data_IF_360948253409
#
_entry.id   IF_360948253409
#
_cell.length_a   1.000
_cell.length_b   1.000
_cell.length_c   1.000
_cell.angle_alpha   90.00
_cell.angle_beta   90.00
_cell.angle_gamma   90.00
#
_symmetry.space_group_name_H-M   'P 1'
#
loop_
_entity.id
_entity.type
_entity.pdbx_description
1 polymer ?
#
# COMPACT_ATOMS: atom_id res chain seq x y z
N UNK A 1 34.01 9.29 20.09
CA UNK A 1 32.87 9.22 21.27
C UNK A 1 31.53 8.63 20.53
N UNK A 2 31.44 9.89 18.90
CA UNK A 2 30.15 9.05 18.22
C UNK A 2 29.65 7.70 17.67
N UNK A 3 31.18 7.11 17.30
CA UNK A 3 31.13 6.16 16.33
C UNK A 3 30.67 5.00 17.48
N UNK A 4 30.53 4.51 18.63
CA UNK A 4 29.95 3.66 19.72
C UNK A 4 28.52 4.04 19.99
N UNK A 5 28.26 4.89 19.62
CA UNK A 5 26.22 5.08 20.22
C UNK A 5 25.54 4.91 18.87
N UNK A 6 26.42 5.16 17.26
CA UNK A 6 25.77 4.75 16.32
C UNK A 6 25.47 2.86 16.33
N UNK A 7 26.84 2.32 16.34
CA UNK A 7 27.04 1.05 16.39
C UNK A 7 26.06 0.16 17.07
N UNK A 8 25.65 0.67 18.54
CA UNK A 8 24.46 0.24 19.52
C UNK A 8 23.05 0.93 19.03
N UNK A 9 23.15 1.78 18.11
CA UNK A 9 21.63 1.86 17.86
C UNK A 9 21.28 0.90 15.83
N UNK A 10 22.60 0.28 15.69
CA UNK A 10 22.04 -0.36 14.28
C UNK A 10 21.68 -1.77 15.31
N UNK A 11 21.27 -2.17 16.74
CA UNK A 11 21.39 -3.28 16.98
C UNK A 11 19.45 -3.02 17.60
N UNK A 12 19.12 -2.27 17.15
CA UNK A 12 17.52 -2.25 17.03
C UNK A 12 16.87 -1.80 15.85
N UNK A 13 16.43 -2.30 15.04
CA UNK A 13 15.66 -2.58 13.86
C UNK A 13 14.26 -1.99 14.35
N UNK A 14 14.24 -0.82 13.89
CA UNK A 14 12.63 -0.37 14.54
C UNK A 14 12.12 -0.06 12.81
N UNK A 15 10.89 -0.41 12.97
CA UNK A 15 9.52 0.13 12.05
C UNK A 15 9.59 1.70 11.71
N UNK A 16 9.56 2.16 10.56
CA UNK A 16 9.32 3.56 10.21
C UNK A 16 8.26 4.31 10.17
N UNK A 17 7.27 3.01 10.06
CA UNK A 17 5.78 3.69 10.65
C UNK A 17 5.31 2.52 11.59
N UNK A 18 3.87 2.95 12.00
CA UNK A 18 2.95 1.96 12.58
C UNK A 18 1.93 1.27 11.33
N UNK A 19 1.89 0.49 11.56
CA UNK A 19 1.26 -0.93 11.01
C UNK A 19 1.15 -2.33 11.29
N UNK A 20 0.83 -3.01 10.46
CA UNK A 20 0.54 -4.32 10.84
C UNK A 20 2.05 -5.69 9.58
N UNK A 21 2.10 -6.28 10.59
CA UNK A 21 3.14 -7.08 9.65
C UNK A 21 3.14 -8.13 9.19
N UNK A 22 3.02 -8.38 7.40
CA UNK A 22 2.64 -8.78 6.92
C UNK A 22 3.05 -10.33 6.75
N UNK A 23 4.83 -10.20 6.57
CA UNK A 23 5.86 -11.14 6.53
C UNK A 23 6.90 -10.88 7.34
N UNK A 24 7.36 -11.55 8.03
CA UNK A 24 8.50 -11.69 9.03
C UNK A 24 9.29 -13.19 8.67
N UNK A 25 10.86 -12.82 8.21
CA UNK A 25 11.51 -13.35 7.22
C UNK A 25 12.60 -14.37 8.09
N UNK A 26 12.50 -13.40 9.49
CA UNK A 26 13.29 -13.61 10.64
C UNK A 26 12.63 -14.35 11.90
N UNK A 27 12.80 -15.73 12.26
CA UNK A 27 12.19 -16.78 13.46
C UNK A 27 13.44 -17.41 13.92
N UNK A 28 14.80 -17.13 13.63
CA UNK A 28 15.99 -17.44 14.11
C UNK A 28 16.39 -16.61 15.57
N UNK A 29 16.63 -16.73 17.12
CA UNK A 29 17.18 -16.42 17.84
C UNK A 29 18.77 -16.90 17.20
N UNK A 30 19.72 -15.82 17.14
CA UNK A 30 21.07 -15.79 16.68
C UNK A 30 21.15 -15.76 15.09
N UNK A 31 20.21 -16.01 13.95
CA UNK A 31 20.44 -15.63 13.09
C UNK A 31 21.54 -14.72 12.12
N UNK A 32 22.18 -14.78 11.39
CA UNK A 32 23.11 -13.71 10.97
C UNK A 32 21.96 -12.97 9.07
N UNK A 33 22.31 -11.45 9.51
CA UNK A 33 21.17 -11.47 8.64
C UNK A 33 22.48 -10.48 7.73
N UNK A 34 22.25 -10.66 6.04
CA UNK A 34 23.42 -9.77 5.20
C UNK A 34 22.44 -8.69 5.16
N UNK A 35 23.60 -7.29 4.85
CA UNK A 35 23.42 -6.05 4.56
C UNK A 35 21.71 -6.15 3.48
N UNK A 36 21.09 -5.15 3.47
CA UNK A 36 19.95 -5.41 2.64
C UNK A 36 19.06 -6.10 2.74
N UNK A 37 18.94 -7.31 3.72
CA UNK A 37 17.94 -8.45 3.63
C UNK A 37 16.91 -7.70 4.30
N UNK A 38 15.95 -8.33 3.09
CA UNK A 38 14.61 -7.97 3.76
C UNK A 38 14.20 -8.42 4.84
N UNK A 39 13.61 -8.16 6.20
CA UNK A 39 13.65 -8.87 7.27
C UNK A 39 12.19 -8.99 7.62
N UNK A 40 11.32 -8.22 7.57
CA UNK A 40 9.64 -7.69 7.78
C UNK A 40 9.04 -6.26 6.55
N UNK A 41 8.00 -6.93 6.19
CA UNK A 41 7.23 -6.47 5.72
C UNK A 41 6.47 -5.83 6.20
N UNK A 42 5.64 -4.57 6.23
CA UNK A 42 4.90 -3.56 7.35
C UNK A 42 3.75 -3.41 6.34
N UNK A 43 3.03 -3.38 6.49
CA UNK A 43 1.54 -2.87 5.87
C UNK A 43 0.57 -1.21 6.18
N UNK A 44 1.20 -0.39 6.57
CA UNK A 44 0.78 0.73 6.91
C UNK A 44 -1.21 1.35 7.47
N UNK A 45 -1.20 1.30 8.90
CA UNK A 45 -2.49 1.43 9.30
C UNK A 45 -3.49 2.44 9.18
N UNK A 46 -2.60 3.32 8.44
CA UNK A 46 -3.57 4.91 7.86
C UNK A 46 -3.06 4.97 6.61
N UNK A 47 -3.24 3.77 5.75
CA UNK A 47 -3.52 4.00 4.37
C UNK A 47 -4.29 4.64 3.47
N UNK A 48 -4.57 5.86 2.77
CA UNK A 48 -5.34 6.08 1.84
C UNK A 48 -5.77 5.07 0.72
N UNK A 49 -6.98 4.14 1.04
CA UNK A 49 -7.11 3.67 -0.19
C UNK A 49 -7.20 4.05 -1.32
N UNK A 50 -6.73 3.96 -2.53
CA UNK A 50 -6.58 4.32 -3.33
C UNK A 50 -7.07 3.31 -4.60
N UNK A 51 -7.98 3.13 -5.31
CA UNK A 51 -8.18 2.07 -6.56
C UNK A 51 -7.82 2.67 -7.45
N UNK A 52 -7.26 1.84 -8.40
CA UNK A 52 -6.71 2.03 -10.02
C UNK A 52 -8.02 1.03 -10.80
N UNK A 53 -8.53 2.33 -11.83
CA UNK A 53 -9.64 1.69 -12.76
C UNK A 53 -8.99 1.91 -14.66
N UNK A 54 -9.00 1.13 -15.72
CA UNK A 54 -9.05 1.32 -17.13
C UNK A 54 -10.21 2.25 -17.17
N UNK A 55 -10.78 2.86 -18.10
CA UNK A 55 -11.52 3.70 -18.38
C UNK A 55 -11.15 3.14 -20.07
N UNK A 56 -12.34 3.11 -21.09
CA UNK A 56 -12.40 3.08 -22.26
C UNK A 56 -11.99 4.65 -22.75
N UNK A 57 -11.00 4.97 -23.58
CA UNK A 57 -10.99 6.80 -23.82
C UNK A 57 -11.71 7.47 -24.07
N UNK A 58 -12.61 6.44 -25.56
CA UNK A 58 -13.94 7.27 -25.41
C UNK A 58 -15.41 7.94 -24.92
N UNK A 59 -14.86 7.31 -23.47
CA UNK A 59 -15.61 7.77 -22.18
C UNK A 59 -14.53 8.36 -21.19
N UNK A 60 -13.56 9.02 -21.44
CA UNK A 60 -13.01 9.92 -20.70
C UNK A 60 -13.34 11.73 -20.60
N UNK A 61 -14.41 11.83 -21.30
CA UNK A 61 -15.35 13.26 -21.42
C UNK A 61 -16.32 12.89 -19.91
N UNK A 62 -16.93 11.55 -19.73
CA UNK A 62 -17.78 11.14 -18.81
C UNK A 62 -17.13 11.50 -17.53
N UNK A 63 -15.76 12.05 -16.91
CA UNK A 63 -15.20 11.51 -15.48
C UNK A 63 -14.76 12.61 -15.35
N UNK A 64 -15.16 13.05 -14.11
CA UNK A 64 -13.92 14.71 -13.99
C UNK A 64 -13.68 14.13 -11.98
N UNK A 65 -12.68 14.78 -12.13
CA UNK A 65 -12.06 14.86 -10.46
C UNK A 65 -13.28 15.04 -9.36
N UNK A 66 -12.99 14.72 -8.48
CA UNK A 66 -14.42 14.41 -7.35
C UNK A 66 -15.74 14.15 -7.68
N UNK A 67 -15.76 13.51 -8.91
CA UNK A 67 -16.86 12.33 -9.12
C UNK A 67 -17.21 11.58 -8.22
N UNK A 68 -18.22 11.26 -7.65
CA UNK A 68 -18.31 10.26 -6.63
C UNK A 68 -18.68 9.07 -7.12
N UNK A 69 -18.44 8.15 -6.85
CA UNK A 69 -17.99 6.69 -7.35
C UNK A 69 -18.32 5.71 -6.50
N UNK A 70 -19.29 4.59 -6.91
CA UNK A 70 -19.32 3.37 -6.15
C UNK A 70 -18.52 2.01 -6.51
N UNK A 71 -17.78 1.67 -5.83
CA UNK A 71 -16.79 0.81 -6.18
C UNK A 71 -17.34 -0.78 -5.14
N UNK A 72 -17.84 -1.49 -6.00
CA UNK A 72 -18.41 -2.82 -5.95
C UNK A 72 -17.03 -3.97 -6.06
N UNK A 73 -16.70 -5.10 -5.27
CA UNK A 73 -15.95 -5.94 -5.90
C UNK A 73 -16.41 -7.56 -6.14
N UNK A 74 -16.52 -7.58 -7.51
CA UNK A 74 -17.24 -9.17 -7.42
C UNK A 74 -17.13 -10.49 -6.86
N UNK A 75 -16.16 -10.26 -6.27
CA UNK A 75 -15.39 -11.81 -5.14
C UNK A 75 -16.01 -11.71 -3.69
N UNK A 76 -16.92 -10.56 -2.97
CA UNK A 76 -17.49 -10.71 -1.96
C UNK A 76 -19.23 -10.56 -2.68
N UNK A 77 -19.90 -11.13 -1.68
CA UNK A 77 -21.31 -11.55 -1.65
C UNK A 77 -21.97 -10.10 -1.67
N UNK A 78 -22.88 -9.84 -2.67
CA UNK A 78 -23.47 -8.15 -3.25
C UNK A 78 -24.58 -7.95 -2.01
N UNK A 79 -25.39 -8.67 -1.16
CA UNK A 79 -26.31 -8.48 -0.30
C UNK A 79 -25.42 -8.37 0.81
N UNK A 80 -24.35 -8.73 1.22
CA UNK A 80 -23.82 -8.73 2.99
C UNK A 80 -23.07 -7.36 2.64
N UNK A 81 -21.71 -7.35 1.68
CA UNK A 81 -20.78 -6.53 1.32
C UNK A 81 -21.35 -5.33 0.63
N UNK A 82 -21.47 -4.04 1.24
CA UNK A 82 -21.94 -2.62 1.02
C UNK A 82 -20.80 -2.24 -0.14
N UNK A 83 -21.72 -1.65 -0.92
CA UNK A 83 -20.17 -0.67 -1.51
C UNK A 83 -19.74 0.30 -1.40
N UNK A 84 -18.15 0.13 -2.00
CA UNK A 84 -17.54 1.24 -1.18
C UNK A 84 -17.34 2.91 -1.72
N UNK A 85 -17.91 3.77 -1.09
CA UNK A 85 -17.82 5.28 -1.62
C UNK A 85 -16.76 5.64 -1.70
N UNK A 86 -16.82 6.41 -2.72
CA UNK A 86 -15.18 7.17 -3.00
C UNK A 86 -15.24 8.40 -3.89
N UNK A 87 -14.13 8.87 -4.83
CA UNK A 87 -14.88 10.03 -5.43
C UNK A 87 -12.89 9.95 -6.14
N UNK A 88 -13.31 10.34 -7.55
CA UNK A 88 -12.58 10.21 -8.74
C UNK A 88 -10.97 11.33 -7.77
N UNK A 89 -9.86 10.91 -7.72
CA UNK A 89 -9.14 11.78 -7.38
C UNK A 89 -7.81 12.07 -8.38
N UNK A 90 -7.71 11.44 -9.36
CA UNK A 90 -6.80 11.85 -10.59
C UNK A 90 -7.46 11.19 -11.65
N UNK A 91 -7.09 11.44 -13.15
CA UNK A 91 -7.29 11.17 -13.96
C UNK A 91 -5.77 11.19 -14.92
N UNK A 92 -4.91 9.92 -15.23
CA UNK A 92 -4.05 9.89 -16.34
C UNK A 92 -4.10 10.54 -17.42
N UNK A 93 -3.36 11.32 -17.88
CA UNK A 93 -3.31 11.94 -18.86
C UNK A 93 -3.01 10.78 -20.29
N UNK A 94 -2.20 9.93 -19.97
CA UNK A 94 -1.57 9.06 -20.69
C UNK A 94 -2.60 7.81 -21.17
N UNK A 95 -2.55 7.23 -22.54
CA UNK A 95 -3.53 6.25 -23.16
C UNK A 95 -2.69 5.13 -22.90
N UNK A 96 -3.01 4.52 -21.94
CA UNK A 96 -2.61 2.63 -21.86
C UNK A 96 -3.17 1.95 -23.00
N UNK A 97 -2.40 1.43 -24.38
CA UNK A 97 -3.04 0.36 -25.33
C UNK A 97 -2.33 -0.87 -24.93
N UNK A 98 -2.91 -1.86 -24.33
CA UNK A 98 -2.52 -3.22 -24.58
C UNK A 98 -2.46 -3.85 -25.99
#
# INVERSE_FOLDING_TARGET
KIVAQDELTKTEIRAPQSGTIQQSTVHTIGGVIAPGELLMTIVPDADNLVVDALIPPARVDDIQPGQPVSIRFPEFDAGTTPACQGAVKWISADLIKD
#
